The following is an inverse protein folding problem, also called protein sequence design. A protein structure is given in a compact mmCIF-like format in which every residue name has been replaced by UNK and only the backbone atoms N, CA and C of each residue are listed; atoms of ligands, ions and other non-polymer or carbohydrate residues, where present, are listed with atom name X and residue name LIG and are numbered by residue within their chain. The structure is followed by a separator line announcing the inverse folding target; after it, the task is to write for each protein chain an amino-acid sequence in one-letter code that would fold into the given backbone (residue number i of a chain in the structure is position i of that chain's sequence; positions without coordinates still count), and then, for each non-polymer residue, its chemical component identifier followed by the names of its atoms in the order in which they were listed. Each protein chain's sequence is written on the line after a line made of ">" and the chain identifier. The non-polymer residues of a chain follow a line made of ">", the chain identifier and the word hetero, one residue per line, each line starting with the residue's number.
data_IF_778386413911
#
_entry.id   IF_778386413911
#
_cell.length_a   1.000
_cell.length_b   1.000
_cell.length_c   1.000
_cell.angle_alpha   90.00
_cell.angle_beta   90.00
_cell.angle_gamma   90.00
#
_symmetry.space_group_name_H-M   'P 1'
#
loop_
_entity.id
_entity.type
_entity.pdbx_description
1 polymer ?
#
# COMPACT_ATOMS: atom_id res chain seq x y z
N UNK A 1 17.60 -14.01 15.47
CA UNK A 1 17.37 -14.51 14.16
C UNK A 1 18.18 -15.84 14.06
N UNK A 2 19.15 -16.04 13.73
CA UNK A 2 20.26 -17.27 13.64
C UNK A 2 19.76 -18.35 14.79
N UNK A 3 20.05 -17.88 15.75
CA UNK A 3 19.67 -18.42 16.85
C UNK A 3 18.34 -19.19 17.33
N UNK A 4 17.24 -18.48 16.84
CA UNK A 4 15.86 -18.81 16.87
C UNK A 4 15.64 -19.82 15.91
N UNK A 5 15.95 -19.17 14.80
CA UNK A 5 16.03 -20.12 13.23
C UNK A 5 16.43 -21.79 13.55
N UNK A 6 17.47 -21.99 14.35
CA UNK A 6 18.08 -23.05 14.41
C UNK A 6 17.71 -24.04 15.54
N UNK A 7 16.84 -23.31 16.60
CA UNK A 7 16.23 -23.87 17.41
C UNK A 7 14.81 -24.33 16.97
N UNK A 8 14.36 -23.17 16.27
CA UNK A 8 12.97 -23.76 15.77
C UNK A 8 13.21 -25.15 14.76
N UNK A 9 14.06 -24.83 13.56
CA UNK A 9 14.39 -25.98 12.73
C UNK A 9 14.64 -27.04 13.42
N UNK A 10 15.50 -27.51 14.80
CA UNK A 10 15.55 -28.57 15.34
C UNK A 10 14.32 -28.68 16.28
N UNK A 11 13.33 -28.06 16.50
CA UNK A 11 12.04 -28.50 16.86
C UNK A 11 11.28 -28.93 15.99
N UNK A 12 11.28 -28.96 15.18
CA UNK A 12 10.58 -29.04 13.59
C UNK A 12 10.78 -30.42 13.61
N UNK A 13 12.19 -30.93 13.11
CA UNK A 13 12.87 -31.81 13.02
C UNK A 13 12.62 -32.94 13.87
N UNK A 14 12.33 -33.12 15.34
CA UNK A 14 12.47 -33.54 16.44
C UNK A 14 10.45 -33.98 16.39
N UNK A 15 9.82 -33.66 15.74
CA UNK A 15 8.34 -33.39 16.25
C UNK A 15 8.42 -35.05 15.39
N UNK A 16 6.94 -35.11 16.15
CA UNK A 16 6.22 -35.76 15.22
C UNK A 16 5.34 -36.19 14.33
N UNK A 17 5.72 -34.42 13.85
CA UNK A 17 4.31 -34.30 12.44
C UNK A 17 5.22 -35.26 11.20
N UNK A 18 4.36 -35.20 9.92
CA UNK A 18 4.74 -35.86 8.73
C UNK A 18 5.24 -35.06 8.32
N UNK A 19 6.18 -35.57 7.13
CA UNK A 19 7.37 -35.02 6.30
C UNK A 19 6.77 -34.04 5.62
N UNK A 20 4.90 -33.93 4.98
CA UNK A 20 4.96 -32.72 4.20
C UNK A 20 4.49 -31.76 5.68
N UNK A 21 3.96 -31.92 6.61
CA UNK A 21 4.00 -30.70 7.34
C UNK A 21 5.19 -30.29 8.40
N UNK A 22 6.54 -30.66 8.23
CA UNK A 22 7.70 -30.63 8.77
C UNK A 22 8.03 -30.17 7.27
N UNK A 23 8.17 -29.98 5.88
CA UNK A 23 8.33 -29.28 4.95
C UNK A 23 7.99 -27.81 4.91
N UNK A 24 6.80 -27.41 5.23
CA UNK A 24 5.66 -26.77 5.21
C UNK A 24 6.08 -25.27 6.34
N UNK A 25 6.40 -25.96 7.51
CA UNK A 25 6.97 -25.36 8.66
C UNK A 25 8.11 -24.81 8.43
N UNK A 26 9.35 -26.01 7.91
CA UNK A 26 10.58 -24.80 7.21
C UNK A 26 10.44 -23.86 6.70
N UNK A 27 9.27 -24.12 5.44
CA UNK A 27 9.44 -22.97 4.53
C UNK A 27 9.15 -22.27 5.02
N UNK A 28 8.06 -21.89 6.04
CA UNK A 28 7.96 -20.59 6.66
C UNK A 28 8.76 -20.11 7.25
N UNK A 29 9.19 -20.54 8.57
CA UNK A 29 11.10 -20.24 9.26
C UNK A 29 11.79 -20.14 8.15
N UNK A 30 11.93 -20.50 6.94
CA UNK A 30 12.96 -19.70 5.67
C UNK A 30 12.32 -18.39 5.31
N UNK A 31 11.07 -18.50 5.48
CA UNK A 31 10.50 -16.65 4.96
C UNK A 31 10.29 -15.93 6.15
N UNK A 32 10.34 -16.46 7.02
CA UNK A 32 10.31 -15.52 8.69
C UNK A 32 11.39 -14.69 9.09
N UNK A 33 12.55 -15.69 8.68
CA UNK A 33 13.87 -15.61 8.69
C UNK A 33 14.61 -14.26 8.05
N UNK A 34 14.11 -14.15 6.77
CA UNK A 34 14.49 -13.27 5.92
C UNK A 34 13.70 -11.77 5.70
N UNK A 35 12.33 -12.73 6.03
CA UNK A 35 11.24 -11.29 6.51
C UNK A 35 11.78 -9.94 7.55
N UNK A 36 11.80 -10.90 8.82
CA UNK A 36 12.74 -10.24 9.91
C UNK A 36 14.00 -9.58 9.84
N UNK A 37 14.54 -10.36 8.43
CA UNK A 37 15.91 -9.40 8.48
C UNK A 37 16.43 -8.08 8.34
N UNK A 38 15.13 -8.11 6.76
CA UNK A 38 14.61 -6.97 6.26
C UNK A 38 13.92 -5.58 6.87
N UNK A 39 13.33 -6.73 7.84
CA UNK A 39 12.24 -5.53 8.51
C UNK A 39 13.09 -4.86 9.62
N UNK A 40 13.58 -5.64 9.65
CA UNK A 40 14.62 -5.87 11.56
C UNK A 40 14.66 -3.82 12.10
N UNK A 41 15.09 -3.01 11.33
CA UNK A 41 14.80 -1.66 11.89
C UNK A 41 13.73 -1.43 12.01
N UNK A 42 12.80 -1.69 11.06
CA UNK A 42 11.35 -1.10 11.23
C UNK A 42 10.62 -1.54 12.38
N UNK A 43 11.02 -2.81 12.71
CA UNK A 43 10.70 -3.85 13.57
C UNK A 43 11.09 -3.24 15.15
N UNK A 44 12.41 -2.82 15.32
CA UNK A 44 12.82 -2.15 16.21
C UNK A 44 11.96 -0.60 16.60
N UNK A 45 12.17 0.24 15.55
CA UNK A 45 11.53 1.24 15.61
C UNK A 45 10.15 1.46 16.12
N UNK A 46 9.05 0.51 15.63
CA UNK A 46 7.84 0.57 15.85
C UNK A 46 7.68 -0.70 17.14
N UNK A 47 8.50 -1.17 17.99
CA UNK A 47 8.14 -1.94 19.22
C UNK A 47 8.86 -0.48 19.92
N UNK A 48 9.72 0.00 19.93
CA UNK A 48 10.20 0.98 20.89
C UNK A 48 8.98 2.02 20.61
N UNK A 49 8.82 2.63 19.98
CA UNK A 49 7.43 3.60 19.52
C UNK A 49 6.31 3.10 20.71
N UNK A 50 5.71 1.75 20.32
CA UNK A 50 4.60 1.19 20.71
C UNK A 50 5.02 1.21 22.44
N UNK A 51 6.49 1.28 22.86
CA UNK A 51 6.70 0.66 24.43
C UNK A 51 6.37 1.60 25.04
N UNK A 52 6.95 3.21 24.19
CA UNK A 52 7.10 4.52 24.91
C UNK A 52 5.57 5.33 24.77
N UNK A 53 4.68 4.95 23.73
CA UNK A 53 3.78 5.72 23.62
C UNK A 53 3.86 6.51 22.88
N UNK A 54 4.51 6.13 21.81
CA UNK A 54 4.69 7.38 20.70
C UNK A 54 4.56 6.82 19.45
N UNK A 55 3.03 7.32 19.64
CA UNK A 55 2.37 7.41 18.55
C UNK A 55 1.99 8.10 17.33
N UNK A 56 2.60 9.48 17.97
CA UNK A 56 3.11 10.15 16.59
C UNK A 56 4.04 9.99 16.12
N UNK A 57 4.11 9.82 14.51
CA UNK A 57 4.85 9.71 14.02
C UNK A 57 6.01 10.94 13.64
N UNK A 58 6.18 12.42 13.96
CA UNK A 58 6.56 12.84 13.58
C UNK A 58 7.64 13.45 15.39
N UNK A 59 7.30 12.48 16.25
CA UNK A 59 7.57 12.78 17.01
C UNK A 59 9.33 11.78 17.25
N UNK A 60 10.04 12.86 18.01
CA UNK A 60 11.30 13.00 18.13
C UNK A 60 11.81 11.70 18.79
N UNK A 61 12.84 10.80 18.17
CA UNK A 61 13.23 9.66 18.49
C UNK A 61 14.28 9.81 19.12
N UNK A 62 14.55 9.81 20.14
CA UNK A 62 16.12 9.61 21.08
C UNK A 62 16.78 8.89 20.98
N UNK A 63 16.46 7.42 20.30
CA UNK A 63 17.13 6.58 20.82
C UNK A 63 17.68 6.14 19.42
N UNK A 64 19.06 5.60 19.12
CA UNK A 64 19.84 5.14 17.96
C UNK A 64 19.58 3.58 17.80
N UNK A 65 18.53 3.33 16.96
CA UNK A 65 18.64 1.76 16.66
C UNK A 65 20.02 0.93 16.22
N UNK A 66 20.19 -0.05 16.69
CA UNK A 66 21.22 -0.59 15.86
C UNK A 66 20.67 -1.52 14.51
N UNK A 67 21.58 -1.01 13.55
CA UNK A 67 22.06 -1.56 12.18
C UNK A 67 22.51 -2.81 12.09
N UNK A 68 21.75 -3.26 10.63
CA UNK A 68 22.26 -4.74 10.62
C UNK A 68 23.72 -4.34 9.65
N UNK A 69 24.35 -4.78 9.88
CA UNK A 69 26.03 -4.84 8.92
C UNK A 69 26.31 -5.99 7.99
N UNK A 70 26.83 -5.99 6.74
CA UNK A 70 27.05 -6.97 5.55
C UNK A 70 27.10 -8.61 5.97
N UNK A 71 27.84 -8.54 7.49
CA UNK A 71 27.97 -9.84 8.06
C UNK A 71 26.92 -10.84 8.72
N UNK A 72 26.20 -9.78 9.55
CA UNK A 72 24.70 -9.90 9.71
C UNK A 72 23.68 -10.67 8.73
N UNK A 73 23.73 -9.80 7.41
CA UNK A 73 22.85 -10.37 6.18
C UNK A 73 23.60 -11.52 5.44
N UNK A 74 24.57 -12.18 5.47
CA UNK A 74 25.41 -13.24 5.37
C UNK A 74 24.90 -14.17 6.35
N UNK A 75 25.39 -13.72 7.71
CA UNK A 75 24.83 -15.21 8.53
C UNK A 75 23.28 -15.45 8.29
N UNK A 76 22.73 -14.72 7.79
CA UNK A 76 20.88 -15.31 8.02
C UNK A 76 20.80 -16.54 6.62
N UNK A 77 21.44 -15.14 5.14
CA UNK A 77 21.53 -15.97 4.04
C UNK A 77 22.19 -17.39 3.82
N UNK A 78 23.42 -17.75 4.65
CA UNK A 78 23.86 -18.88 4.81
C UNK A 78 23.33 -19.88 5.19
N UNK A 79 22.17 -19.74 6.04
CA UNK A 79 21.28 -20.74 6.86
C UNK A 79 20.75 -21.61 5.81
N UNK A 80 20.35 -21.48 4.63
CA UNK A 80 19.49 -22.17 3.06
C UNK A 80 20.09 -21.10 2.27
N UNK A 81 19.23 -21.81 1.47
CA UNK A 81 19.16 -21.63 -0.39
C UNK A 81 18.37 -20.67 -0.32
N UNK A 82 18.54 -19.10 -0.12
CA UNK A 82 17.75 -17.83 -0.41
C UNK A 82 17.00 -17.72 -1.99
N UNK A 83 17.80 -18.48 -3.05
CA UNK A 83 17.20 -18.97 -3.75
C UNK A 83 16.55 -20.06 -4.82
N UNK A 84 15.79 -20.87 -3.60
CA UNK A 84 15.13 -21.81 -3.73
C UNK A 84 13.84 -21.27 -4.15
N UNK A 85 12.74 -21.71 -4.82
CA UNK A 85 12.09 -21.51 -5.95
C UNK A 85 10.65 -21.85 -4.61
N UNK A 86 10.95 -22.84 -4.04
CA UNK A 86 9.77 -22.97 -2.74
C UNK A 86 9.82 -21.80 -1.87
N UNK A 87 10.21 -20.71 -1.86
CA UNK A 87 10.25 -19.38 -0.84
C UNK A 87 9.02 -18.50 -1.61
N UNK A 88 8.43 -18.91 -2.78
CA UNK A 88 7.29 -18.68 -3.62
C UNK A 88 6.08 -19.08 -3.16
N UNK A 89 5.91 -20.07 -1.87
CA UNK A 89 4.48 -20.76 -2.16
C UNK A 89 4.81 -20.77 -0.37
N UNK A 90 3.30 -21.26 0.31
CA UNK A 90 2.96 -21.08 1.41
C UNK A 90 2.47 -19.78 2.02
N UNK A 91 2.05 -19.88 3.57
CA UNK A 91 1.28 -18.53 3.52
C UNK A 91 2.08 -17.27 3.65
N UNK A 92 3.27 -17.50 4.24
CA UNK A 92 3.79 -15.93 4.25
C UNK A 92 4.90 -15.54 3.23
N UNK A 93 4.37 -15.91 2.11
CA UNK A 93 4.78 -15.78 0.63
C UNK A 93 4.40 -14.23 0.26
N UNK A 94 3.25 -13.58 0.35
CA UNK A 94 3.22 -12.35 0.00
C UNK A 94 4.04 -11.19 1.25
N UNK A 95 4.36 -11.83 2.23
CA UNK A 95 5.36 -10.65 3.30
C UNK A 95 6.69 -11.04 2.70
N UNK A 96 6.89 -11.71 2.75
CA UNK A 96 8.54 -12.29 1.86
C UNK A 96 8.94 -11.67 1.04
N UNK A 97 7.92 -12.15 -0.27
CA UNK A 97 8.02 -11.41 -1.70
C UNK A 97 8.17 -9.78 -1.33
N UNK A 98 7.22 -9.05 -0.68
CA UNK A 98 6.91 -7.62 -0.43
C UNK A 98 8.11 -7.25 0.05
N UNK A 99 8.52 -7.95 1.29
CA UNK A 99 10.37 -7.69 2.08
C UNK A 99 11.21 -8.10 1.17
N UNK A 100 11.60 -8.74 0.12
CA UNK A 100 12.30 -8.72 -0.46
C UNK A 100 12.44 -7.34 -1.81
N UNK A 101 11.32 -7.78 -2.62
CA UNK A 101 11.09 -6.54 -3.40
C UNK A 101 11.54 -4.97 -3.33
N UNK A 102 11.32 -4.71 -1.82
CA UNK A 102 11.25 -3.29 -1.03
C UNK A 102 12.34 -3.17 -0.08
N UNK A 103 12.84 -4.16 -0.09
CA UNK A 103 14.03 -3.94 0.80
C UNK A 103 15.22 -2.35 0.60
N UNK A 104 15.55 -1.82 1.60
CA UNK A 104 16.89 -0.95 1.50
C UNK A 104 17.64 -1.01 0.79
N UNK A 105 18.53 -2.10 0.61
CA UNK A 105 20.10 -2.75 0.07
C UNK A 105 19.22 -3.41 -1.19
N UNK A 106 20.80 -3.80 -1.66
CA UNK A 106 20.70 -4.35 -3.24
C UNK A 106 21.48 -6.16 -2.36
N UNK A 107 20.01 -7.03 -3.03
CA UNK A 107 20.37 -8.08 -2.77
C UNK A 107 21.92 -8.55 -3.64
N UNK A 108 21.96 -8.43 -4.79
CA UNK A 108 23.30 -8.90 -5.39
C UNK A 108 24.41 -8.09 -4.76
N UNK A 109 24.96 -7.32 -3.83
CA UNK A 109 25.75 -6.64 -3.18
C UNK A 109 25.82 -7.73 -1.52
N UNK A 110 24.57 -8.38 -1.56
CA UNK A 110 25.05 -8.95 -0.46
C UNK A 110 24.41 -10.61 -0.32
N UNK A 111 24.77 -11.22 -1.65
CA UNK A 111 24.76 -12.52 -2.10
C UNK A 111 25.92 -12.51 -2.85
N UNK A 112 26.72 -11.75 -3.25
CA UNK A 112 27.66 -11.75 -4.14
C UNK A 112 27.25 -12.43 -5.40
N UNK A 113 26.41 -12.66 -6.27
CA UNK A 113 25.86 -12.77 -7.24
C UNK A 113 24.89 -11.57 -8.19
N UNK A 114 25.08 -11.34 -9.61
CA UNK A 114 24.00 -10.34 -10.35
C UNK A 114 22.73 -11.01 -10.44
N UNK A 115 22.48 -12.51 -10.71
CA UNK A 115 21.61 -12.94 -10.47
C UNK A 115 20.72 -13.82 -9.57
N UNK A 116 19.25 -14.27 -9.41
CA UNK A 116 18.73 -15.17 -8.67
C UNK A 116 17.59 -14.76 -8.45
N UNK A 117 17.04 -15.64 -7.54
CA UNK A 117 15.24 -15.56 -7.10
C UNK A 117 15.14 -14.34 -6.57
N UNK A 118 16.06 -13.63 -5.21
CA UNK A 118 16.08 -12.43 -4.51
C UNK A 118 16.07 -11.03 -5.30
N UNK A 119 17.38 -11.10 -6.03
CA UNK A 119 17.68 -10.34 -6.93
C UNK A 119 16.70 -10.05 -8.31
N UNK A 120 16.12 -11.22 -8.99
CA UNK A 120 15.40 -11.02 -9.84
C UNK A 120 13.57 -10.29 -9.18
N UNK A 121 13.39 -10.90 -7.82
CA UNK A 121 12.33 -10.47 -7.57
C UNK A 121 12.32 -8.84 -7.14
N UNK A 122 13.25 -8.50 -6.36
CA UNK A 122 13.45 -7.11 -6.79
C UNK A 122 13.39 -6.47 -7.62
N UNK A 123 13.72 -6.67 -8.81
CA UNK A 123 13.14 -6.28 -10.20
C UNK A 123 11.84 -6.29 -10.94
N UNK A 124 11.61 -7.27 -10.46
CA UNK A 124 10.07 -7.80 -11.29
C UNK A 124 9.30 -7.01 -10.66
N UNK A 125 9.12 -7.63 -9.05
CA UNK A 125 7.97 -7.12 -8.66
C UNK A 125 7.44 -5.68 -8.59
N UNK A 126 8.38 -4.29 -8.42
CA UNK A 126 7.86 -3.46 -8.92
C UNK A 126 7.37 -3.06 -10.21
N UNK A 127 8.58 -4.09 -11.43
CA UNK A 127 7.82 -3.60 -12.21
C UNK A 127 6.23 -3.98 -12.73
N UNK A 128 5.51 -5.03 -11.63
CA UNK A 128 4.34 -6.04 -11.87
C UNK A 128 3.40 -4.87 -11.87
N UNK A 129 4.03 -3.90 -10.73
CA UNK A 129 3.02 -3.26 -10.18
C UNK A 129 2.61 -1.65 -10.78
N UNK A 130 3.72 -1.52 -11.73
CA UNK A 130 3.80 -0.41 -13.18
C UNK A 130 2.58 -1.09 -14.02
N UNK A 131 2.91 -2.16 -14.08
CA UNK A 131 2.13 -3.34 -14.96
C UNK A 131 0.78 -2.80 -14.89
N UNK A 132 0.29 -2.84 -13.35
CA UNK A 132 -0.64 -3.52 -13.09
C UNK A 132 -1.53 -1.86 -13.23
N UNK A 133 -0.78 -0.58 -12.94
CA UNK A 133 -1.30 0.52 -13.64
C UNK A 133 -1.30 1.14 -15.21
N UNK A 134 -1.03 0.36 -15.66
CA UNK A 134 -0.53 0.49 -17.01
C UNK A 134 0.62 1.63 -17.61
N UNK A 135 1.68 1.86 -16.43
CA UNK A 135 2.82 2.34 -16.38
C UNK A 135 4.27 1.78 -16.98
N UNK A 136 4.18 0.76 -17.26
CA UNK A 136 5.29 0.07 -17.73
C UNK A 136 5.84 0.65 -19.19
N UNK A 137 7.26 0.85 -19.64
CA UNK A 137 7.69 1.50 -19.80
C UNK A 137 8.57 0.56 -21.46
N UNK A 138 9.03 0.78 -21.97
CA UNK A 138 9.91 0.00 -23.02
C UNK A 138 11.23 -0.08 -22.18
N UNK A 139 11.76 1.11 -21.79
CA UNK A 139 12.98 0.93 -20.42
C UNK A 139 12.98 -0.41 -19.94
N UNK A 140 11.64 -0.41 -18.90
CA UNK A 140 11.29 -1.28 -17.90
C UNK A 140 11.25 -2.55 -18.55
N UNK A 141 10.44 -3.08 -19.40
CA UNK A 141 10.66 -3.88 -20.15
C UNK A 141 12.20 -4.41 -20.73
N UNK A 142 12.89 -3.86 -21.55
CA UNK A 142 14.24 -4.05 -21.28
C UNK A 142 15.05 -4.62 -20.42
N UNK A 143 14.65 -3.57 -19.02
CA UNK A 143 15.44 -4.34 -17.66
C UNK A 143 14.90 -5.30 -17.01
N UNK A 144 13.47 -6.01 -17.37
CA UNK A 144 12.95 -7.18 -17.28
C UNK A 144 13.32 -8.24 -18.15
N UNK A 145 13.55 -7.98 -19.12
CA UNK A 145 14.55 -8.89 -20.31
C UNK A 145 15.95 -9.09 -19.99
N UNK A 146 16.67 -8.37 -19.86
CA UNK A 146 17.94 -8.61 -19.21
C UNK A 146 17.79 -9.60 -17.85
N UNK A 147 17.06 -9.95 -17.33
CA UNK A 147 17.09 -11.43 -16.67
C UNK A 147 17.19 -12.43 -17.03
N UNK A 148 17.45 -12.93 -16.25
CA UNK A 148 17.91 -14.95 -16.89
C UNK A 148 16.90 -15.37 -17.83
N UNK A 149 16.15 -15.60 -16.46
CA UNK A 149 14.57 -16.09 -16.09
C UNK A 149 13.42 -15.11 -17.07
N UNK A 150 13.21 -15.52 -18.35
CA UNK A 150 12.11 -14.40 -19.50
C UNK A 150 11.06 -14.51 -18.34
N UNK A 151 10.41 -15.67 -17.61
CA UNK A 151 9.07 -15.47 -17.35
C UNK A 151 8.61 -13.65 -16.83
N UNK A 152 9.69 -13.28 -16.04
CA UNK A 152 8.71 -12.16 -15.67
C UNK A 152 8.69 -11.10 -16.20
N UNK A 153 9.51 -10.99 -18.05
CA UNK A 153 9.32 -9.80 -19.18
C UNK A 153 7.70 -10.41 -19.16
N UNK A 154 7.72 -11.56 -19.90
CA UNK A 154 6.14 -12.26 -20.15
C UNK A 154 5.32 -11.94 -19.65
N UNK A 155 5.43 -12.21 -17.87
CA UNK A 155 4.40 -12.27 -17.07
C UNK A 155 3.82 -10.70 -16.98
N UNK A 156 4.78 -9.78 -16.76
CA UNK A 156 4.75 -7.93 -16.99
C UNK A 156 3.81 -7.57 -18.13
N UNK A 157 4.52 -7.75 -19.30
CA UNK A 157 3.73 -7.73 -20.51
C UNK A 157 2.05 -8.02 -20.41
N UNK A 158 2.52 -9.49 -20.23
CA UNK A 158 0.79 -10.14 -20.18
C UNK A 158 -0.19 -9.50 -18.93
N UNK A 159 0.45 -9.21 -18.15
CA UNK A 159 -0.67 -8.00 -16.81
C UNK A 159 -1.24 -6.73 -17.53
N UNK A 160 0.30 -6.56 -18.12
CA UNK A 160 -0.77 -5.17 -18.67
C UNK A 160 -0.77 -5.05 -20.08
N UNK A 161 -1.42 -6.03 -20.96
CA UNK A 161 -2.27 -6.14 -22.21
C UNK A 161 -3.20 -6.26 -21.81
N UNK A 162 -3.66 -7.82 -20.13
CA UNK A 162 -4.87 -7.53 -19.32
C UNK A 162 -5.60 -6.27 -19.19
N UNK A 163 -4.29 -5.36 -18.10
CA UNK A 163 -5.03 -4.18 -17.68
C UNK A 163 -5.96 -3.42 -18.95
N UNK A 164 -5.23 -3.07 -19.83
CA UNK A 164 -5.26 -2.56 -21.09
C UNK A 164 -6.87 -2.65 -21.70
N UNK A 165 -6.99 -3.76 -21.96
CA UNK A 165 -8.34 -4.37 -22.15
C UNK A 165 -9.41 -4.20 -21.39
N UNK A 166 -9.05 -4.53 -20.25
CA UNK A 166 -10.39 -3.90 -19.06
C UNK A 166 -10.38 -2.41 -18.92
N UNK A 167 -9.67 -1.38 -19.16
CA UNK A 167 -9.62 -0.58 -19.24
C UNK A 167 -10.37 -0.05 -20.08
N UNK A 168 -10.54 -0.45 -21.45
CA UNK A 168 -10.86 0.18 -22.67
C UNK A 168 -12.40 -0.48 -22.44
N UNK A 169 -13.07 -1.58 -21.53
CA UNK A 169 -14.03 -1.89 -21.45
C UNK A 169 -15.32 -1.12 -20.68
N UNK A 170 -14.19 0.08 -19.87
CA UNK A 170 -14.68 0.59 -18.56
C UNK A 170 -14.31 2.49 -19.70
N UNK A 171 -14.11 2.31 -20.58
CA UNK A 171 -13.62 3.80 -21.03
C UNK A 171 -15.15 4.58 -21.57
N UNK A 172 -15.39 5.81 -20.91
CA UNK A 172 -16.87 6.45 -20.91
C UNK A 172 -17.66 6.14 -19.80
N UNK A 173 -17.85 5.24 -18.99
CA UNK A 173 -18.32 4.57 -17.90
C UNK A 173 -18.37 4.77 -16.77
N UNK A 174 -16.62 5.37 -16.75
CA UNK A 174 -16.24 6.18 -15.10
C UNK A 174 -15.49 7.27 -15.22
N UNK A 175 -15.20 8.05 -14.32
CA UNK A 175 -14.73 9.70 -14.28
C UNK A 175 -13.91 9.54 -13.34
N UNK A 176 -12.87 9.52 -13.71
CA UNK A 176 -11.53 9.89 -12.73
C UNK A 176 -11.73 11.67 -13.25
N UNK A 177 -11.87 12.51 -11.89
CA UNK A 177 -11.39 14.40 -12.26
C UNK A 177 -9.85 14.21 -12.37
N UNK A 178 -9.80 15.15 -13.17
CA UNK A 178 -8.07 15.78 -13.71
C UNK A 178 -7.25 16.40 -11.81
N UNK A 179 -6.61 15.93 -11.87
CA UNK A 179 -5.48 16.61 -11.02
C UNK A 179 -5.25 17.62 -11.01
N UNK A 180 -5.27 18.73 -10.47
CA UNK A 180 -4.71 20.00 -10.72
C UNK A 180 -3.36 20.13 -10.16
N UNK A 181 -2.93 20.46 -11.64
CA UNK A 181 -0.97 20.38 -12.03
C UNK A 181 -0.82 21.82 -11.32
N UNK A 182 -0.65 21.59 -9.77
CA UNK A 182 -0.18 22.73 -9.09
C UNK A 182 1.06 22.09 -7.94
N UNK A 183 1.41 22.68 -7.45
CA UNK A 183 2.76 22.98 -6.51
C UNK A 183 1.66 22.36 -5.03
N UNK A 184 2.78 20.73 -4.54
CA UNK A 184 1.40 20.01 -3.84
C UNK A 184 0.90 20.75 -2.36
N UNK A 185 0.92 22.30 -2.00
CA UNK A 185 1.08 22.87 -0.96
C UNK A 185 -0.18 23.71 -1.57
N UNK A 186 -0.53 23.68 -2.46
CA UNK A 186 -1.74 24.05 -3.34
C UNK A 186 -2.67 23.16 -3.74
N UNK A 187 -2.37 21.70 -3.56
CA UNK A 187 -3.59 20.93 -3.93
C UNK A 187 -4.47 20.70 -3.73
N UNK A 188 -4.66 20.67 -2.34
CA UNK A 188 -5.95 20.45 -1.78
C UNK A 188 -6.70 21.72 -1.86
N UNK A 189 -6.23 22.84 -1.98
CA UNK A 189 -7.13 24.17 -1.96
C UNK A 189 -7.50 24.27 -3.69
N UNK A 190 -6.59 23.94 -4.63
CA UNK A 190 -7.19 23.97 -5.82
C UNK A 190 -8.33 22.41 -6.27
N UNK A 191 -8.36 21.50 -5.72
CA UNK A 191 -9.26 20.44 -5.38
C UNK A 191 -10.67 21.13 -5.12
N UNK A 192 -11.10 21.69 -3.85
CA UNK A 192 -11.91 22.48 -2.99
C UNK A 192 -12.50 23.39 -3.94
N UNK A 193 -11.44 24.33 -4.10
CA UNK A 193 -12.09 25.56 -4.96
C UNK A 193 -13.44 25.97 -5.72
N UNK A 194 -13.38 24.57 -6.82
CA UNK A 194 -14.69 24.67 -7.44
C UNK A 194 -16.04 24.14 -6.73
N UNK A 195 -15.90 24.65 -5.40
CA UNK A 195 -16.85 24.21 -4.66
C UNK A 195 -17.15 24.83 -3.34
N UNK A 196 -16.58 26.14 -3.59
CA UNK A 196 -16.92 27.26 -2.69
C UNK A 196 -18.32 27.74 -2.65
N UNK A 197 -18.57 27.71 -0.80
CA UNK A 197 -19.87 27.72 -0.57
C UNK A 197 -20.99 26.80 -0.06
N UNK A 198 -20.39 25.21 -0.72
CA UNK A 198 -20.78 24.13 -0.71
C UNK A 198 -19.99 23.68 0.70
N UNK A 199 -20.92 22.70 1.26
CA UNK A 199 -20.08 21.51 2.50
C UNK A 199 -18.96 20.46 1.56
N UNK A 200 -18.13 20.32 1.62
CA UNK A 200 -17.15 19.07 1.08
C UNK A 200 -16.81 18.45 2.20
N UNK A 201 -17.33 17.20 1.97
CA UNK A 201 -16.89 16.45 3.00
C UNK A 201 -15.27 15.01 1.74
N UNK A 202 -14.17 15.43 2.24
CA UNK A 202 -13.11 14.93 1.69
C UNK A 202 -12.66 13.26 2.06
N UNK A 203 -12.88 12.10 1.28
CA UNK A 203 -12.41 10.97 2.14
C UNK A 203 -11.15 9.94 1.41
N UNK A 204 -10.39 10.30 2.23
CA UNK A 204 -9.16 9.61 2.03
C UNK A 204 -9.23 8.21 2.03
N UNK A 205 -9.31 7.22 1.64
CA UNK A 205 -9.31 5.50 1.14
C UNK A 205 -8.35 5.34 -0.02
N UNK A 206 -8.46 3.84 -0.26
CA UNK A 206 -7.60 2.89 -0.74
C UNK A 206 -8.61 2.04 -1.35
N UNK A 207 -8.56 1.01 -2.84
CA UNK A 207 -9.30 0.18 -2.88
C UNK A 207 -9.01 -1.25 -2.23
N UNK A 208 -7.73 -1.51 -1.42
CA UNK A 208 -7.40 -2.67 -0.60
C UNK A 208 -8.04 -2.25 0.98
N UNK A 209 -8.65 -1.33 1.45
CA UNK A 209 -8.82 -0.85 2.52
C UNK A 209 -10.50 -1.33 2.73
N UNK A 210 -10.43 -2.39 3.48
CA UNK A 210 -11.67 -2.84 4.15
C UNK A 210 -12.74 -1.60 4.68
N UNK A 211 -11.89 -1.52 5.98
CA UNK A 211 -12.57 -0.31 6.72
C UNK A 211 -13.24 1.07 5.95
N UNK A 212 -12.71 1.33 4.67
CA UNK A 212 -13.03 2.46 4.17
C UNK A 212 -13.82 2.06 2.89
N UNK A 213 -14.18 0.90 2.19
CA UNK A 213 -15.06 0.14 1.78
C UNK A 213 -16.68 0.33 2.65
N UNK A 214 -16.00 -0.58 3.67
CA UNK A 214 -17.58 -0.87 4.19
C UNK A 214 -18.42 0.22 4.87
N UNK A 215 -17.27 1.90 4.83
CA UNK A 215 -17.70 3.09 5.61
C UNK A 215 -18.75 3.81 4.21
N UNK A 216 -17.88 3.81 2.83
CA UNK A 216 -18.13 3.82 1.65
C UNK A 216 -20.02 3.75 1.39
N UNK A 217 -20.00 1.86 1.43
CA UNK A 217 -21.20 1.37 1.37
C UNK A 217 -22.31 1.43 2.02
N UNK A 218 -21.62 2.34 3.31
CA UNK A 218 -22.51 2.58 4.84
C UNK A 218 -23.33 4.15 4.03
N UNK A 219 -22.33 5.20 3.78
CA UNK A 219 -22.96 6.12 2.62
C UNK A 219 -23.63 6.42 2.20
N UNK A 220 -23.64 5.17 0.89
CA UNK A 220 -24.16 5.97 -0.12
C UNK A 220 -25.53 5.91 -0.18
N UNK A 221 -26.18 5.39 0.40
CA UNK A 221 -28.12 5.54 0.77
C UNK A 221 -27.92 6.73 1.14
N UNK A 222 -26.68 7.64 2.11
CA UNK A 222 -27.02 8.62 2.62
C UNK A 222 -27.39 10.20 1.25
N UNK A 223 -26.59 9.59 0.63
CA UNK A 223 -26.25 10.53 -0.86
C UNK A 223 -27.60 10.69 -1.44
N UNK A 224 -28.44 9.69 -1.84
CA UNK A 224 -29.55 9.95 -2.53
C UNK A 224 -31.27 10.04 -1.65
N UNK A 225 -30.62 9.74 -0.34
CA UNK A 225 -31.78 9.83 0.85
C UNK A 225 -31.49 11.32 1.83
N UNK A 226 -31.68 11.03 2.81
CA UNK A 226 -31.49 11.83 4.00
C UNK A 226 -30.35 13.75 3.68
N UNK A 227 -29.34 12.81 2.98
CA UNK A 227 -28.27 14.15 2.64
C UNK A 227 -28.30 14.10 1.08
N UNK A 228 -29.43 14.40 0.63
CA UNK A 228 -29.83 14.53 -0.91
C UNK A 228 -29.61 15.75 -1.11
N UNK A 229 -28.99 16.40 -1.48
CA UNK A 229 -28.15 18.22 -1.93
C UNK A 229 -27.20 18.05 -2.47
N UNK A 230 -27.37 19.33 -3.35
CA UNK A 230 -26.75 20.28 -4.18
C UNK A 230 -25.59 20.84 -3.10
N UNK A 231 -26.08 21.02 -2.07
CA UNK A 231 -25.05 21.63 -0.87
C UNK A 231 -23.82 20.86 -0.47
N UNK A 232 -23.90 19.44 -0.87
CA UNK A 232 -22.83 18.77 -0.36
C UNK A 232 -22.53 18.26 -1.30
N UNK A 233 -20.72 18.29 -1.21
CA UNK A 233 -19.96 17.55 -2.45
C UNK A 233 -19.07 16.91 -1.53
N UNK A 234 -19.56 15.11 -2.14
CA UNK A 234 -18.17 14.00 -2.01
C UNK A 234 -17.53 13.78 -2.74
N UNK A 235 -15.80 14.24 -2.20
CA UNK A 235 -14.81 13.94 -2.67
C UNK A 235 -14.17 12.48 -2.00
N UNK A 236 -13.17 11.56 -3.26
CA UNK A 236 -12.87 10.91 -3.06
C UNK A 236 -11.21 10.94 -3.14
N UNK A 237 -10.28 10.88 -2.18
CA UNK A 237 -8.88 10.85 -2.70
C UNK A 237 -8.18 9.32 -2.18
N UNK A 238 -7.30 8.96 -3.50
CA UNK A 238 -6.85 7.80 -3.89
C UNK A 238 -5.47 7.94 -4.28
N UNK A 239 -4.53 6.90 -3.41
CA UNK A 239 -3.13 7.16 -4.27
C UNK A 239 -3.04 5.73 -5.34
N UNK A 240 -1.70 5.94 -6.05
CA UNK A 240 -1.34 4.78 -6.93
C UNK A 240 -1.40 3.62 -6.53
N UNK A 241 -1.53 3.39 -5.43
CA UNK A 241 -1.76 1.79 -4.80
C UNK A 241 -2.63 0.97 -4.31
N UNK A 242 -4.29 1.99 -4.96
CA UNK A 242 -4.90 1.21 -5.25
C UNK A 242 -4.78 0.99 -7.04
N UNK A 243 -4.79 0.19 -7.58
CA UNK A 243 -4.66 -0.59 -8.92
C UNK A 243 -5.62 -0.26 -9.72
N UNK A 244 -5.63 0.46 -10.94
CA UNK A 244 -6.32 1.57 -11.66
C UNK A 244 -7.61 0.96 -12.33
N UNK A 245 -7.55 -0.32 -12.80
CA UNK A 245 -8.51 -1.22 -13.13
C UNK A 245 -9.71 -1.15 -11.50
N UNK A 246 -9.21 -1.98 -10.78
CA UNK A 246 -9.84 -1.90 -9.26
C UNK A 246 -10.48 -0.67 -9.19
N UNK A 247 -9.51 0.32 -9.03
CA UNK A 247 -9.60 1.50 -8.99
C UNK A 247 -10.91 2.34 -9.62
N UNK A 248 -11.25 1.89 -10.58
CA UNK A 248 -12.00 2.21 -12.34
C UNK A 248 -13.27 1.60 -11.55
N UNK A 249 -13.14 0.85 -11.54
CA UNK A 249 -14.32 -0.56 -11.40
C UNK A 249 -15.29 -0.29 -9.72
N UNK A 250 -14.67 -0.10 -8.88
CA UNK A 250 -15.27 0.22 -7.60
C UNK A 250 -15.32 1.60 -8.07
N UNK A 251 -15.30 2.98 -8.34
CA UNK A 251 -15.39 4.15 -8.04
C UNK A 251 -17.04 4.49 -9.14
N UNK A 252 -16.98 3.04 -9.85
CA UNK A 252 -17.87 3.36 -11.09
C UNK A 252 -19.30 2.91 -10.24
N UNK A 253 -18.79 2.75 -9.58
CA UNK A 253 -20.36 2.55 -8.13
C UNK A 253 -20.52 3.25 -6.83
N UNK A 254 -19.69 3.94 -6.84
CA UNK A 254 -19.59 5.41 -6.19
C UNK A 254 -20.32 7.17 -5.94
N UNK A 255 -21.18 7.65 -6.10
CA UNK A 255 -21.38 8.90 -5.72
C UNK A 255 -20.63 9.88 -5.70
N UNK A 256 -19.72 10.42 -6.46
CA UNK A 256 -18.77 11.53 -6.06
C UNK A 256 -17.73 11.94 -7.06
N UNK A 257 -16.76 12.58 -6.78
CA UNK A 257 -15.66 13.39 -7.16
C UNK A 257 -14.65 12.62 -6.97
N UNK A 258 -13.83 11.89 -7.60
CA UNK A 258 -12.62 10.41 -7.80
C UNK A 258 -11.67 11.26 -8.30
N UNK A 259 -10.71 11.38 -7.42
CA UNK A 259 -9.52 12.07 -8.02
C UNK A 259 -7.95 10.29 -7.35
N UNK A 260 -7.13 10.19 -7.70
CA UNK A 260 -6.09 9.23 -8.08
C UNK A 260 -4.71 10.04 -8.27
N UNK A 261 -4.39 10.53 -6.90
CA UNK A 261 -2.96 11.46 -6.62
C UNK A 261 -1.85 10.55 -7.12
N UNK A 262 -0.84 11.14 -7.35
CA UNK A 262 0.47 10.58 -7.36
C UNK A 262 1.40 10.00 -5.78
N UNK A 263 2.27 9.29 -5.52
CA UNK A 263 2.87 9.49 -4.22
C UNK A 263 3.26 10.17 -3.65
N UNK A 264 3.79 11.60 -4.30
CA UNK A 264 4.57 13.06 -3.23
C UNK A 264 3.20 13.89 -3.29
N UNK A 265 2.06 13.40 -3.98
CA UNK A 265 0.57 14.54 -3.96
C UNK A 265 -0.28 14.01 -2.10
N UNK A 266 -0.08 12.43 -2.83
CA UNK A 266 -0.60 11.42 -1.68
C UNK A 266 -0.01 11.82 -0.17
N UNK A 267 1.01 11.95 0.10
CA UNK A 267 1.85 12.25 1.04
C UNK A 267 2.44 13.70 1.55
N UNK A 268 1.94 14.43 0.85
CA UNK A 268 1.81 16.22 0.86
C UNK A 268 0.25 16.18 1.94
N UNK A 269 -0.83 15.80 1.51
CA UNK A 269 -1.85 15.60 1.77
C UNK A 269 -1.50 14.86 3.65
N UNK A 270 -1.39 13.73 3.22
CA UNK A 270 -1.51 13.16 4.65
C UNK A 270 -0.70 13.88 5.71
N UNK A 271 0.35 14.21 5.41
CA UNK A 271 1.28 15.28 6.54
C UNK A 271 0.44 16.20 6.76
N UNK A 272 -0.52 17.03 5.60
CA UNK A 272 -1.01 18.82 5.61
C UNK A 272 -2.17 18.31 6.96
N UNK A 273 -2.34 17.41 6.60
CA UNK A 273 -4.04 17.32 7.39
C UNK A 273 -3.86 16.17 8.61
N UNK A 274 -2.62 15.57 8.60
CA UNK A 274 -1.97 14.74 10.10
C UNK A 274 -2.65 12.91 9.98
N UNK A 275 -3.47 12.53 8.66
CA UNK A 275 -3.72 11.63 8.27
C UNK A 275 -2.97 10.22 8.80
N UNK A 276 -3.23 9.81 9.30
CA UNK A 276 -1.88 8.62 10.12
C UNK A 276 -2.71 7.23 9.86
N UNK A 277 -3.69 7.35 9.10
CA UNK A 277 -4.78 5.78 9.04
C UNK A 277 -5.89 5.92 8.07
N UNK A 278 -6.21 5.09 7.16
CA UNK A 278 -7.52 5.33 6.21
C UNK A 278 -8.60 4.39 6.52
N UNK A 279 -10.01 4.78 7.08
CA UNK A 279 -10.69 5.98 5.98
C UNK A 279 -10.12 7.33 7.30
N UNK A 280 -10.04 8.35 6.24
CA UNK A 280 -10.10 9.52 7.17
C UNK A 280 -10.92 10.48 6.41
N UNK A 281 -11.22 11.56 7.25
CA UNK A 281 -12.00 12.82 6.96
C UNK A 281 -11.40 13.73 6.75
N UNK A 282 -11.71 14.75 5.93
CA UNK A 282 -11.59 16.05 5.70
C UNK A 282 -13.07 16.95 5.78
N UNK A 283 -13.19 17.81 6.43
CA UNK A 283 -14.79 18.40 6.31
C UNK A 283 -14.44 20.06 5.90
N UNK A 284 -14.67 20.28 4.81
CA UNK A 284 -14.59 21.80 4.52
C UNK A 284 -16.22 22.48 4.52
N UNK A 285 -16.26 23.52 5.51
CA UNK A 285 -17.18 24.33 5.84
C UNK A 285 -17.73 25.39 4.20
N UNK A 286 -18.68 26.27 4.18
CA UNK A 286 -18.92 27.02 3.27
C UNK A 286 -17.83 28.38 2.98
N UNK A 287 -17.50 28.53 4.06
CA UNK A 287 -16.43 29.65 3.93
C UNK A 287 -15.05 28.99 3.09
N UNK A 288 -14.61 27.53 3.08
CA UNK A 288 -13.76 26.79 2.61
C UNK A 288 -12.72 26.79 3.99
N UNK A 289 -13.06 26.84 5.35
CA UNK A 289 -12.19 26.03 6.15
C UNK A 289 -12.06 24.62 6.33
N UNK A 290 -10.81 24.14 6.36
CA UNK A 290 -10.77 22.70 6.00
C UNK A 290 -10.03 22.27 7.48
N UNK A 291 -10.83 21.18 7.99
CA UNK A 291 -10.55 20.38 9.10
C UNK A 291 -10.91 18.68 9.23
N UNK A 292 -9.57 18.34 9.64
CA UNK A 292 -9.13 16.71 10.13
C UNK A 292 -10.69 16.24 11.25
N UNK A 293 -11.44 15.45 10.37
CA UNK A 293 -12.52 15.10 11.33
C UNK A 293 -12.68 13.22 11.56
N UNK A 294 -11.73 12.91 11.96
CA UNK A 294 -11.71 11.13 12.15
C UNK A 294 -13.10 10.82 12.81
N UNK A 295 -13.77 11.55 14.09
CA UNK A 295 -14.46 11.57 14.77
C UNK A 295 -15.96 10.88 14.10
N UNK A 296 -15.59 11.33 12.42
CA UNK A 296 -17.06 10.95 11.35
C UNK A 296 -16.89 9.90 10.64
N UNK A 297 -16.11 8.79 11.53
CA UNK A 297 -15.73 7.53 11.03
C UNK A 297 -17.01 6.77 12.03
N UNK A 298 -17.67 7.51 12.87
CA UNK A 298 -19.08 7.18 12.90
C UNK A 298 -20.03 7.29 12.57
N UNK A 299 -20.48 6.61 11.49
CA UNK A 299 -21.84 6.86 10.66
C UNK A 299 -22.73 7.97 11.28
N UNK A 300 -23.73 7.46 12.31
CA UNK A 300 -24.87 8.69 12.63
C UNK A 300 -23.81 9.86 13.13
N UNK A 301 -22.81 10.34 13.42
CA UNK A 301 -21.96 11.33 13.50
C UNK A 301 -21.59 12.13 12.42
N UNK A 302 -21.44 11.77 11.07
CA UNK A 302 -21.22 12.14 10.09
C UNK A 302 -22.76 12.32 9.46
N UNK A 303 -23.83 11.50 9.47
CA UNK A 303 -24.87 12.04 8.99
C UNK A 303 -25.36 12.82 9.77
N UNK A 304 -25.41 13.28 10.92
CA UNK A 304 -25.94 14.28 11.91
C UNK A 304 -25.21 15.76 11.83
N UNK A 305 -23.91 15.49 11.39
CA UNK A 305 -23.04 16.86 11.27
C UNK A 305 -22.92 17.32 9.56
N UNK A 306 -23.23 16.30 8.75
CA UNK A 306 -23.88 16.95 7.36
C UNK A 306 -25.15 17.64 7.20
N UNK A 307 -25.78 17.14 8.39
CA UNK A 307 -27.18 17.68 8.16
C UNK A 307 -27.34 18.60 8.45
N UNK A 308 -26.96 19.00 9.55
CA UNK A 308 -26.21 20.56 10.52
C UNK A 308 -25.92 21.36 9.83
N UNK A 309 -24.91 20.73 8.16
CA UNK A 309 -24.39 22.16 7.76
C UNK A 309 -24.81 22.60 6.79
N UNK A 310 -25.88 21.58 6.50
CA UNK A 310 -27.07 21.98 4.92
C UNK A 310 -28.13 22.77 5.05
N UNK A 311 -28.94 22.38 6.68
CA UNK A 311 -29.87 23.41 7.31
C UNK A 311 -29.04 24.91 7.58
#
# INVERSE_FOLDING_TARGET
>A
IVSKYKMLTDSVARSGMSEMMKELNLLSLKQEALCVMVTCSSLLEHNYRSVNNLWDRNAKIDYKFATLEPKHYAAVCGLFDINDPKLLMGEFEPDYRTAISYSAFDWADIIHAENGLVVDLRKAVPMAAKAANCELTEADLASLRSLKNPFYAEACEAIQARVRRELAALEGKVKIEETPDVAPDKLFDAIVAPYKGKVVLVDFWNTWCGPCQAAIKANEPLKTGELKSDDIVWIYLANETSPLVTYKTQIGKIAGKHYRLNEEQWKYLCEKFKVDGIPSYVLVDRDGNSKLRNDLRNHDKLKKTLKKMIE
#
